data_IF_211508633544
#
_entry.id   IF_211508633544
#
_cell.length_a   1.000
_cell.length_b   1.000
_cell.length_c   1.000
_cell.angle_alpha   90.00
_cell.angle_beta   90.00
_cell.angle_gamma   90.00
#
_symmetry.space_group_name_H-M   'P 1'
#
loop_
_entity.id
_entity.type
_entity.pdbx_description
1 polymer ?
#
# COMPACT_ATOMS: atom_id res chain seq x y z
N UNK A 1 3.72 29.72 -7.39
CA UNK A 1 3.31 28.52 -5.95
C UNK A 1 2.53 27.80 -6.74
N UNK A 2 2.76 26.49 -7.38
CA UNK A 2 1.67 25.63 -7.72
C UNK A 2 0.57 25.19 -7.06
N UNK A 3 -0.15 25.67 -7.14
CA UNK A 3 -2.04 25.39 -6.56
C UNK A 3 -2.21 24.34 -6.81
N UNK A 4 -2.25 22.88 -6.17
CA UNK A 4 -2.81 21.52 -6.02
C UNK A 4 -3.96 21.37 -5.16
N UNK A 5 -4.62 20.92 -5.72
CA UNK A 5 -5.97 20.26 -5.15
C UNK A 5 -5.55 18.18 -5.14
N UNK A 6 -6.69 18.57 -3.46
CA UNK A 6 -6.64 16.70 -3.46
C UNK A 6 -7.67 16.11 -4.09
N UNK A 7 -7.60 14.78 -4.84
CA UNK A 7 -8.18 14.46 -5.65
C UNK A 7 -9.34 13.85 -4.67
N UNK A 8 -10.72 13.86 -4.27
CA UNK A 8 -11.94 13.72 -3.33
C UNK A 8 -13.15 13.28 -3.91
N UNK A 9 -13.18 13.08 -5.22
CA UNK A 9 -14.20 12.23 -5.93
C UNK A 9 -14.37 10.62 -6.31
N UNK A 10 -14.56 9.34 -5.25
CA UNK A 10 -14.73 8.60 -5.72
C UNK A 10 -14.39 7.85 -6.91
N UNK A 11 -15.59 8.22 -7.66
CA UNK A 11 -15.44 7.63 -8.96
C UNK A 11 -13.60 8.35 -9.87
N UNK A 12 -12.97 9.27 -9.90
CA UNK A 12 -12.25 9.43 -10.52
C UNK A 12 -11.16 8.66 -9.41
N UNK A 13 -11.01 7.94 -8.11
CA UNK A 13 -10.42 7.31 -7.52
C UNK A 13 -10.76 5.78 -8.20
N UNK A 14 -11.66 5.55 -8.26
CA UNK A 14 -12.04 4.35 -8.69
C UNK A 14 -11.71 3.77 -10.57
N UNK A 15 -11.76 5.40 -11.18
CA UNK A 15 -11.21 5.03 -12.44
C UNK A 15 -9.73 5.00 -12.23
N UNK A 16 -8.97 5.35 -11.77
CA UNK A 16 -7.57 5.70 -11.26
C UNK A 16 -7.26 3.95 -11.16
N UNK A 17 -7.88 3.84 -9.75
CA UNK A 17 -7.54 2.17 -9.31
C UNK A 17 -8.02 0.92 -10.85
N UNK A 18 -8.80 1.25 -11.54
CA UNK A 18 -8.69 0.90 -12.88
C UNK A 18 -7.77 0.32 -13.39
N UNK A 19 -7.57 1.81 -13.97
CA UNK A 19 -6.47 2.54 -14.93
C UNK A 19 -4.79 1.46 -14.81
N UNK A 20 -4.79 1.73 -13.24
CA UNK A 20 -3.14 0.81 -12.38
C UNK A 20 -3.63 -0.43 -12.36
N UNK A 21 -5.02 -1.04 -12.26
CA UNK A 21 -4.56 -2.63 -12.37
C UNK A 21 -4.32 -3.34 -13.35
N UNK A 22 -5.16 -2.37 -14.80
CA UNK A 22 -4.43 -3.24 -16.00
C UNK A 22 -2.82 -2.83 -16.76
N UNK A 23 -2.24 -1.62 -16.16
CA UNK A 23 -1.33 -1.42 -16.46
C UNK A 23 0.22 -1.90 -15.66
N UNK A 24 -0.36 -1.85 -14.31
CA UNK A 24 1.12 -1.69 -13.65
C UNK A 24 0.68 -1.87 -12.21
N UNK A 25 0.61 -3.81 -12.09
CA UNK A 25 0.05 -4.07 -10.83
C UNK A 25 0.45 -3.12 -9.39
N UNK A 26 2.01 -3.13 -9.60
CA UNK A 26 2.81 -2.13 -8.41
C UNK A 26 2.20 -1.01 -8.00
N UNK A 27 1.85 0.13 -9.21
CA UNK A 27 1.21 1.46 -8.58
C UNK A 27 -0.02 0.70 -7.87
N UNK A 28 -0.84 0.01 -8.65
CA UNK A 28 -1.92 -0.37 -8.44
C UNK A 28 -2.03 -0.85 -6.66
N UNK A 29 -1.34 -1.54 -6.05
CA UNK A 29 -1.03 -2.16 -4.72
C UNK A 29 -0.48 -0.84 -3.89
N UNK A 30 0.33 -0.05 -4.41
CA UNK A 30 1.08 1.06 -4.11
C UNK A 30 -0.47 2.33 -3.74
N UNK A 31 -1.17 2.32 -4.65
CA UNK A 31 -2.55 3.17 -4.57
C UNK A 31 -3.21 3.05 -3.38
N UNK A 32 -3.73 1.44 -3.62
CA UNK A 32 -4.40 0.99 -2.96
C UNK A 32 -4.40 0.44 -1.09
N UNK A 33 -2.87 0.84 -0.90
CA UNK A 33 -2.14 0.31 0.15
C UNK A 33 -2.26 2.07 0.95
N UNK A 34 -1.74 3.24 0.04
CA UNK A 34 -1.32 4.36 0.42
C UNK A 34 -3.07 4.94 0.74
N UNK A 35 -4.02 4.95 -0.06
CA UNK A 35 -5.36 5.77 0.17
C UNK A 35 -6.28 4.65 1.90
N UNK A 36 -5.77 3.70 1.87
CA UNK A 36 -6.70 2.63 2.73
C UNK A 36 -5.94 3.13 4.34
N UNK A 37 -4.82 2.87 4.13
CA UNK A 37 -3.52 2.84 5.62
C UNK A 37 -2.70 4.78 5.80
N UNK A 38 -3.26 5.27 4.93
CA UNK A 38 -2.74 6.85 5.13
C UNK A 38 -0.93 6.51 5.13
N UNK A 39 -0.20 5.81 4.92
CA UNK A 39 0.99 5.57 5.34
C UNK A 39 1.53 6.58 4.05
N UNK A 40 2.77 6.95 4.14
CA UNK A 40 3.93 7.61 3.29
C UNK A 40 4.62 6.70 2.68
N UNK A 41 4.62 6.45 1.23
CA UNK A 41 5.14 5.63 0.45
C UNK A 41 6.31 4.90 0.81
N UNK A 42 7.30 5.50 1.61
CA UNK A 42 8.85 4.61 2.22
C UNK A 42 8.52 4.24 3.42
N UNK A 43 7.43 4.16 4.18
CA UNK A 43 7.13 3.12 5.18
C UNK A 43 5.96 2.04 4.94
N UNK A 44 5.57 2.36 3.40
CA UNK A 44 4.37 1.14 2.87
C UNK A 44 5.81 -0.01 2.79
N UNK A 45 7.35 0.55 2.09
CA UNK A 45 8.53 -0.21 1.77
C UNK A 45 8.91 -0.73 3.17
N UNK A 46 8.83 -0.44 4.53
CA UNK A 46 9.38 -1.35 5.14
C UNK A 46 8.77 -2.48 5.55
N UNK A 47 7.12 -2.46 5.52
CA UNK A 47 6.04 -3.55 6.06
C UNK A 47 6.49 -5.10 4.93
N UNK A 48 6.52 -5.90 6.07
CA UNK A 48 6.90 -7.10 5.49
C UNK A 48 5.37 -7.55 4.98
N UNK A 49 5.29 -8.46 4.39
CA UNK A 49 4.44 -9.85 3.67
C UNK A 49 3.65 -10.11 5.10
N UNK A 50 4.22 -10.59 6.04
CA UNK A 50 3.51 -11.42 7.10
C UNK A 50 2.67 -9.85 7.51
N UNK A 51 2.83 -8.69 7.80
CA UNK A 51 2.57 -8.37 8.33
C UNK A 51 0.78 -7.77 8.30
N UNK A 52 0.89 -8.10 6.76
CA UNK A 52 -0.34 -7.84 5.94
C UNK A 52 -1.26 -9.58 6.23
N UNK A 53 -0.81 -9.85 6.58
CA UNK A 53 -1.77 -11.25 6.74
C UNK A 53 -2.33 -11.27 8.62
N UNK A 54 -2.14 -10.18 8.85
CA UNK A 54 -2.68 -9.91 10.16
C UNK A 54 -3.73 -9.04 10.16
N UNK A 55 -4.66 -9.10 11.63
CA UNK A 55 -5.44 -7.92 11.26
C UNK A 55 -5.16 -6.31 11.47
N UNK A 56 -3.60 -6.33 11.83
CA UNK A 56 -3.28 -4.59 11.96
C UNK A 56 -1.91 -4.59 11.81
N UNK A 57 -1.47 -3.70 11.16
CA UNK A 57 -0.49 -3.11 10.65
C UNK A 57 0.25 -2.30 12.03
N UNK A 58 1.34 -2.92 12.50
CA UNK A 58 1.85 -2.29 13.81
C UNK A 58 3.08 -1.71 13.46
N UNK A 59 3.46 -0.33 12.68
CA UNK A 59 4.79 0.39 12.60
C UNK A 59 5.11 1.57 13.84
N UNK A 60 6.84 1.53 14.08
CA UNK A 60 7.18 2.72 14.16
C UNK A 60 7.35 3.83 13.56
N UNK A 61 6.79 4.73 13.75
CA UNK A 61 7.06 6.10 12.15
C UNK A 61 8.36 6.98 12.36
N UNK A 62 9.18 6.84 11.66
CA UNK A 62 10.76 7.17 11.76
C UNK A 62 10.87 8.66 12.42
N UNK A 63 9.91 9.91 11.81
CA UNK A 63 9.97 10.72 12.07
C UNK A 63 9.34 11.13 13.47
N UNK A 64 8.58 10.72 13.92
CA UNK A 64 8.10 11.28 15.27
C UNK A 64 8.58 9.75 16.38
N UNK A 65 8.44 8.82 16.28
CA UNK A 65 8.71 7.53 17.43
C UNK A 65 7.88 6.64 17.56
N UNK A 66 6.49 7.62 17.38
CA UNK A 66 5.51 7.07 17.63
C UNK A 66 5.01 5.89 17.13
N UNK A 67 4.43 4.78 17.69
CA UNK A 67 3.97 3.84 17.29
C UNK A 67 2.35 4.20 16.70
N UNK A 68 2.17 3.54 15.28
CA UNK A 68 0.96 3.61 14.88
C UNK A 68 0.65 2.53 14.55
N UNK A 69 -0.73 1.95 14.93
CA UNK A 69 -1.45 0.44 14.55
C UNK A 69 -2.26 0.87 13.68
N UNK A 70 -2.72 0.23 12.67
CA UNK A 70 -3.92 0.47 11.77
C UNK A 70 -4.08 -0.85 11.13
N UNK A 71 -5.75 -0.49 11.14
CA UNK A 71 -6.59 -1.84 11.28
C UNK A 71 -6.50 -2.11 9.34
N UNK A 72 -6.47 -3.71 9.03
CA UNK A 72 -6.34 -3.86 7.83
C UNK A 72 -8.04 -4.28 7.27
N UNK A 73 -8.97 -3.73 6.65
CA UNK A 73 -10.03 -3.37 6.77
C UNK A 73 -10.38 -4.78 5.28
N UNK A 74 -11.14 -5.07 5.85
CA UNK A 74 -11.77 -6.44 4.97
C UNK A 74 -11.67 -6.07 3.54
N UNK A 75 -12.08 -5.00 3.25
CA UNK A 75 -11.47 -4.76 1.30
C UNK A 75 -10.19 -4.40 1.28
N UNK A 76 -9.56 -4.05 2.15
CA UNK A 76 -7.86 -4.50 2.11
C UNK A 76 -7.40 -5.31 1.60
N UNK A 77 -7.64 -6.10 2.54
CA UNK A 77 -7.37 -7.92 2.49
C UNK A 77 -7.92 -8.64 1.17
N UNK A 78 -8.69 -8.32 1.12
CA UNK A 78 -9.20 -8.74 0.09
C UNK A 78 -8.44 -8.36 -1.32
N UNK A 79 -7.79 -6.77 -1.68
CA UNK A 79 -7.37 -6.42 -2.74
C UNK A 79 -6.10 -7.18 -2.71
N UNK A 80 -5.60 -7.14 -1.44
CA UNK A 80 -4.04 -7.75 -0.66
C UNK A 80 -3.97 -9.10 -0.93
N UNK A 81 -4.53 -9.81 -1.14
CA UNK A 81 -4.57 -11.38 -0.86
C UNK A 81 -3.89 -11.77 -2.07
N UNK A 82 -4.42 -11.63 -3.34
CA UNK A 82 -3.31 -12.37 -4.63
C UNK A 82 -1.78 -11.82 -4.80
N UNK A 83 -1.75 -10.45 -3.76
CA UNK A 83 -0.31 -9.93 -3.78
C UNK A 83 0.20 -10.67 -2.53
N UNK A 84 -0.47 -11.49 -2.02
CA UNK A 84 0.17 -12.35 -0.47
C UNK A 84 0.35 -13.42 -0.31
N UNK A 85 -0.29 -13.81 -1.15
CA UNK A 85 -0.71 -15.49 -1.45
C UNK A 85 0.63 -16.44 -1.96
N UNK A 86 1.31 -15.60 -3.13
CA UNK A 86 2.41 -15.79 -3.74
C UNK A 86 4.24 -15.44 -2.62
N UNK A 87 4.01 -15.43 -1.70
CA UNK A 87 5.10 -14.34 -1.23
C UNK A 87 5.27 -15.20 0.23
N UNK A 88 6.64 -14.71 0.56
CA UNK A 88 7.21 -15.15 2.11
C UNK A 88 6.83 -14.33 2.83
N UNK A 89 6.86 -14.96 4.56
CA UNK A 89 6.10 -14.05 5.43
C UNK A 89 7.42 -13.01 5.71
N UNK A 90 8.49 -13.00 5.21
CA UNK A 90 9.82 -12.11 5.92
C UNK A 90 10.34 -11.27 4.35
N UNK A 91 9.52 -11.35 3.48
CA UNK A 91 9.97 -10.78 2.43
C UNK A 91 9.17 -9.28 2.62
N UNK A 92 10.32 -8.19 2.32
CA UNK A 92 9.68 -6.95 2.13
C UNK A 92 8.73 -6.47 0.95
N UNK A 93 7.64 -5.69 1.29
CA UNK A 93 6.39 -5.28 0.71
C UNK A 93 7.73 -4.28 -0.85
N UNK A 94 7.45 -5.47 -1.82
CA UNK A 94 8.45 -5.15 -2.85
C UNK A 94 7.58 -5.40 -4.24
N UNK A 95 7.80 -4.95 -5.31
CA UNK A 95 7.22 -5.31 -6.46
C UNK A 95 8.14 -4.90 -7.16
N UNK A 96 8.33 -5.58 -7.66
CA UNK A 96 9.94 -5.08 -8.55
C UNK A 96 9.36 -5.36 -10.27
N UNK A 97 9.57 -4.52 -11.13
CA UNK A 97 9.72 -4.47 -12.51
C UNK A 97 11.36 -3.65 -12.65
N UNK A 98 12.24 -3.84 -11.86
CA UNK A 98 13.70 -3.20 -12.16
C UNK A 98 14.69 -4.17 -11.39
N UNK A 99 15.35 -5.10 -11.98
CA UNK A 99 16.80 -5.61 -12.08
C UNK A 99 17.33 -4.19 -11.18
N UNK A 100 18.25 -4.49 -9.98
CA UNK A 100 19.21 -3.98 -9.36
C UNK A 100 20.05 -3.27 -10.56
N UNK A 101 20.34 -1.88 -10.13
CA UNK A 101 20.85 -0.80 -10.79
C UNK A 101 21.32 -0.11 -9.38
#
# INVERSE_FOLDING_TARGET
MNFVQPIRDPDQIQQIKEHLKEKNERNYILLVMGINTGLRISDIFKLKVGDLKGSHISMREKKTGKQKRIQLTPALKRELRWYIEEREDNEYFKLNNREDY
#
